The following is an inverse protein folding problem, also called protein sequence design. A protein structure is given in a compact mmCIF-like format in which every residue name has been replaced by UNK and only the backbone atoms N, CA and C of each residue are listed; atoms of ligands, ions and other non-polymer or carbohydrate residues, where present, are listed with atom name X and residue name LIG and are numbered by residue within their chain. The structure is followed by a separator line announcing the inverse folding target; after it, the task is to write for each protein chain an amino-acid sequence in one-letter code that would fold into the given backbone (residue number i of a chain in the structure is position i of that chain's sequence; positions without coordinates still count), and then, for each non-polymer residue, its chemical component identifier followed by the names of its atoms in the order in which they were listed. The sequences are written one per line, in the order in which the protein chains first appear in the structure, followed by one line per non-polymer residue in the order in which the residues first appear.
data_IF_219405572989
#
_entry.id   IF_219405572989
#
_cell.length_a   1.000
_cell.length_b   1.000
_cell.length_c   1.000
_cell.angle_alpha   90.00
_cell.angle_beta   90.00
_cell.angle_gamma   90.00
#
_symmetry.space_group_name_H-M   'P 1'
#
loop_
_entity.id
_entity.type
_entity.pdbx_description
1 polymer ?
#
# COMPACT_ATOMS: atom_id res chain seq x y z
N UNK A 1 -27.88 -4.97 -23.14
CA UNK A 1 -27.05 -5.28 -22.27
C UNK A 1 -25.87 -6.13 -22.79
N UNK A 2 -24.81 -5.27 -22.41
CA UNK A 2 -23.65 -5.93 -22.82
C UNK A 2 -23.30 -7.10 -21.67
N UNK A 3 -22.92 -8.27 -21.71
CA UNK A 3 -23.13 -9.18 -20.77
C UNK A 3 -21.63 -9.24 -20.38
N UNK A 4 -21.53 -8.97 -19.54
CA UNK A 4 -19.69 -8.64 -18.89
C UNK A 4 -19.32 -10.26 -18.53
N UNK A 5 -18.31 -10.23 -18.71
CA UNK A 5 -17.74 -11.59 -18.93
C UNK A 5 -16.50 -11.60 -18.15
N UNK A 6 -15.44 -12.75 -17.84
CA UNK A 6 -14.37 -13.00 -17.35
C UNK A 6 -13.79 -12.21 -18.57
N UNK A 7 -13.89 -12.75 -19.75
CA UNK A 7 -12.90 -12.04 -20.80
C UNK A 7 -12.82 -10.93 -21.18
N UNK A 8 -13.63 -10.43 -20.64
CA UNK A 8 -13.98 -8.51 -20.22
C UNK A 8 -12.80 -7.83 -19.22
N UNK A 9 -12.90 -8.88 -18.49
CA UNK A 9 -11.97 -8.52 -17.28
C UNK A 9 -10.17 -8.22 -17.66
N UNK A 10 -9.88 -9.30 -18.26
CA UNK A 10 -8.43 -9.94 -18.90
C UNK A 10 -8.69 -8.58 -19.79
N UNK A 11 -9.06 -8.33 -20.89
CA UNK A 11 -8.86 -6.99 -21.38
C UNK A 11 -8.54 -5.67 -20.58
N UNK A 12 -9.49 -5.41 -20.14
CA UNK A 12 -9.54 -4.49 -19.45
C UNK A 12 -8.37 -4.33 -18.00
N UNK A 13 -8.21 -5.63 -17.25
CA UNK A 13 -7.11 -5.77 -16.95
C UNK A 13 -5.46 -5.46 -17.48
N UNK A 14 -5.37 -5.84 -19.08
CA UNK A 14 -4.44 -5.74 -19.67
C UNK A 14 -4.44 -4.08 -20.73
N UNK A 15 -5.01 -3.40 -20.38
CA UNK A 15 -4.75 -2.43 -20.96
C UNK A 15 -4.76 -1.49 -19.63
N UNK A 16 -5.25 -1.64 -18.58
CA UNK A 16 -4.62 -1.16 -17.38
C UNK A 16 -3.38 -1.19 -16.59
N UNK A 17 -2.74 -2.66 -17.38
CA UNK A 17 -1.46 -2.67 -17.02
C UNK A 17 -0.70 -2.19 -17.82
N UNK A 18 -1.26 -2.01 -19.19
CA UNK A 18 -0.26 -1.32 -20.25
C UNK A 18 -0.28 0.16 -20.44
N UNK A 19 -1.38 1.09 -19.81
CA UNK A 19 -1.59 2.68 -19.28
C UNK A 19 -0.47 2.71 -18.61
N UNK A 20 -0.54 1.65 -17.02
CA UNK A 20 0.03 2.06 -15.87
C UNK A 20 1.69 1.89 -16.31
N UNK A 21 2.31 0.75 -16.66
CA UNK A 21 3.64 0.57 -17.58
C UNK A 21 4.11 1.85 -18.10
N UNK A 22 3.44 2.45 -19.55
CA UNK A 22 3.56 3.79 -20.25
C UNK A 22 3.88 4.57 -19.14
N UNK A 23 3.14 5.04 -18.30
CA UNK A 23 3.06 5.92 -17.22
C UNK A 23 5.03 6.32 -16.42
N UNK A 24 4.47 4.82 -15.90
CA UNK A 24 5.74 4.80 -15.36
C UNK A 24 7.29 4.82 -15.89
N UNK A 25 7.25 4.37 -17.53
CA UNK A 25 8.44 4.11 -18.33
C UNK A 25 8.66 6.21 -18.64
N UNK A 26 7.49 6.16 -18.93
CA UNK A 26 7.81 8.59 -19.44
C UNK A 26 8.26 8.40 -17.99
N UNK A 27 7.05 8.83 -16.67
CA UNK A 27 8.34 9.13 -16.02
C UNK A 27 9.30 8.71 -15.28
N UNK A 28 9.90 7.72 -15.34
CA UNK A 28 11.53 7.24 -15.29
C UNK A 28 12.23 7.67 -16.80
N UNK A 29 11.74 7.80 -17.57
CA UNK A 29 12.60 8.32 -18.39
C UNK A 29 13.13 10.15 -17.91
N UNK A 30 11.65 10.88 -17.71
CA UNK A 30 11.90 12.29 -16.91
C UNK A 30 13.13 12.10 -15.96
N UNK A 31 13.16 11.48 -15.07
CA UNK A 31 14.21 11.49 -14.10
C UNK A 31 15.53 10.78 -14.48
N UNK A 32 15.79 10.33 -15.45
CA UNK A 32 17.22 10.04 -16.13
C UNK A 32 17.32 10.87 -16.90
N UNK A 33 16.88 11.74 -18.04
CA UNK A 33 17.33 12.48 -18.42
C UNK A 33 17.97 13.86 -17.98
N UNK A 34 19.09 14.26 -17.61
CA UNK A 34 20.21 14.94 -17.16
C UNK A 34 19.40 16.28 -17.16
N UNK A 35 19.31 16.95 -18.27
CA UNK A 35 18.69 18.49 -18.02
C UNK A 35 17.53 18.45 -17.71
N UNK A 36 16.50 17.79 -17.64
CA UNK A 36 15.42 17.46 -17.04
C UNK A 36 15.11 16.95 -15.42
N UNK A 37 16.40 16.26 -15.04
CA UNK A 37 16.90 16.18 -13.74
C UNK A 37 16.96 16.97 -12.94
N UNK A 38 17.56 18.32 -13.23
CA UNK A 38 18.92 19.35 -12.65
C UNK A 38 17.68 20.44 -12.39
N UNK A 39 16.37 20.23 -12.64
CA UNK A 39 15.50 20.97 -12.90
C UNK A 39 14.47 20.82 -11.75
N UNK A 40 13.91 19.39 -11.33
CA UNK A 40 13.14 18.60 -10.50
C UNK A 40 13.64 18.90 -9.34
N UNK A 41 12.46 19.98 -8.43
CA UNK A 41 13.28 19.38 -6.77
C UNK A 41 13.20 17.97 -6.54
N UNK A 42 14.23 17.53 -5.18
CA UNK A 42 13.84 16.87 -4.91
C UNK A 42 12.88 15.72 -4.07
N UNK A 43 11.99 16.78 -3.73
CA UNK A 43 10.75 16.46 -3.05
C UNK A 43 9.55 16.01 -4.21
N UNK A 44 10.36 16.71 -5.02
CA UNK A 44 9.16 15.90 -6.91
C UNK A 44 9.99 14.59 -7.03
N UNK A 45 11.06 14.71 -7.46
CA UNK A 45 11.45 13.72 -7.50
C UNK A 45 11.09 12.28 -6.48
N UNK A 46 11.44 12.76 -5.98
CA UNK A 46 11.24 11.27 -4.56
C UNK A 46 9.51 11.10 -4.80
N UNK A 47 8.25 12.35 -5.02
CA UNK A 47 7.04 11.84 -4.91
C UNK A 47 6.65 11.03 -6.27
N UNK A 48 7.64 11.50 -7.08
CA UNK A 48 7.69 10.40 -8.74
C UNK A 48 8.06 9.03 -8.57
N UNK A 49 8.98 8.81 -7.83
CA UNK A 49 9.66 7.23 -7.45
C UNK A 49 9.31 6.28 -6.63
N UNK A 50 8.27 7.32 -5.65
CA UNK A 50 7.19 6.59 -5.05
C UNK A 50 5.92 5.88 -5.40
N UNK A 51 5.74 7.22 -6.28
CA UNK A 51 4.51 6.83 -7.25
C UNK A 51 4.50 5.84 -8.53
N UNK A 52 5.94 5.54 -8.76
CA UNK A 52 6.78 4.20 -9.79
C UNK A 52 6.53 2.96 -9.05
N UNK A 53 6.95 3.16 -7.65
CA UNK A 53 7.20 2.12 -6.90
C UNK A 53 6.04 1.22 -6.59
N UNK A 54 4.83 2.31 -6.36
CA UNK A 54 3.44 1.62 -5.28
C UNK A 54 2.84 1.42 -7.22
N UNK A 55 3.03 2.09 -8.47
CA UNK A 55 2.63 1.56 -9.44
C UNK A 55 3.32 -0.10 -9.73
N UNK A 56 4.27 0.03 -9.66
CA UNK A 56 4.89 -1.73 -9.35
C UNK A 56 4.38 -2.72 -8.82
N UNK A 57 4.36 -1.95 -7.85
CA UNK A 57 3.56 -3.11 -6.13
C UNK A 57 1.87 -3.70 -6.53
N UNK A 58 1.34 -2.52 -7.18
CA UNK A 58 -0.11 -2.96 -8.03
C UNK A 58 -0.06 -4.08 -8.81
N UNK A 59 0.51 -3.56 -9.73
CA UNK A 59 0.97 -4.80 -11.09
C UNK A 59 1.20 -5.81 -10.37
N UNK A 60 2.35 -6.06 -9.64
CA UNK A 60 2.65 -7.29 -9.27
C UNK A 60 2.38 -8.07 -8.01
N UNK A 61 1.11 -7.36 -7.54
CA UNK A 61 0.39 -8.20 -6.31
C UNK A 61 -0.86 -8.24 -6.60
N UNK A 62 -1.80 -7.13 -7.20
CA UNK A 62 -3.26 -7.19 -7.10
C UNK A 62 -3.45 -7.57 -8.52
N UNK A 63 -2.77 -7.26 -9.92
CA UNK A 63 -2.80 -7.58 -11.36
C UNK A 63 -2.84 -8.60 -11.18
N UNK A 64 -1.65 -9.75 -10.65
CA UNK A 64 -1.45 -11.14 -10.70
C UNK A 64 -2.43 -12.25 -9.62
N UNK A 65 -2.76 -11.12 -8.47
CA UNK A 65 -4.19 -11.49 -7.73
C UNK A 65 -5.42 -11.87 -8.96
N UNK A 66 -5.53 -10.64 -9.66
CA UNK A 66 -6.25 -10.68 -10.10
C UNK A 66 -6.29 -11.75 -11.56
N UNK A 67 -5.64 -11.57 -12.52
CA UNK A 67 -4.94 -12.74 -13.26
C UNK A 67 -5.67 -14.11 -12.79
N UNK A 68 -5.27 -14.44 -11.91
CA UNK A 68 -5.22 -15.90 -11.07
C UNK A 68 -7.48 -16.05 -11.37
N UNK A 69 -7.79 -15.36 -10.11
CA UNK A 69 -9.45 -15.04 -10.04
C UNK A 69 -9.79 -15.19 -11.46
N UNK A 70 -9.41 -14.17 -12.66
CA UNK A 70 -10.36 -14.29 -14.10
C UNK A 70 -9.88 -15.81 -14.26
N UNK A 71 -8.40 -16.20 -14.83
CA UNK A 71 -8.56 -17.77 -14.97
C UNK A 71 -9.13 -18.95 -14.24
N UNK A 72 -9.41 -18.80 -13.12
CA UNK A 72 -10.08 -19.61 -12.34
C UNK A 72 -11.95 -19.51 -12.37
N UNK A 73 -12.51 -18.43 -13.18
CA UNK A 73 -13.55 -18.14 -13.29
C UNK A 73 -13.87 -18.97 -15.23
N UNK A 74 -12.88 -18.50 -15.66
CA UNK A 74 -12.66 -19.12 -17.06
C UNK A 74 -12.48 -20.55 -16.87
N UNK A 75 -11.92 -21.65 -16.11
CA UNK A 75 -11.62 -23.03 -15.59
C UNK A 75 -13.13 -23.50 -14.98
N UNK A 76 -13.11 -23.03 -14.13
CA UNK A 76 -14.56 -23.45 -13.63
C UNK A 76 -14.03 -24.73 -12.67
N UNK A 77 -13.23 -24.49 -12.46
CA UNK A 77 -12.07 -25.60 -11.72
C UNK A 77 -11.97 -26.09 -10.10
N UNK A 78 -12.88 -25.58 -9.36
CA UNK A 78 -12.72 -25.04 -7.93
C UNK A 78 -14.17 -25.81 -7.35
N UNK A 79 -13.86 -26.28 -6.27
CA UNK A 79 -15.24 -26.62 -5.41
C UNK A 79 -15.85 -25.73 -5.40
N UNK A 80 -15.31 -24.23 -5.04
CA UNK A 80 -16.26 -23.24 -5.30
C UNK A 80 -15.88 -22.32 -6.28
N UNK A 81 -16.79 -22.37 -7.52
CA UNK A 81 -16.31 -21.73 -9.00
C UNK A 81 -16.60 -19.77 -8.54
N UNK A 82 -15.40 -19.30 -9.33
CA UNK A 82 -15.12 -17.79 -9.01
C UNK A 82 -16.55 -17.58 -10.11
N UNK A 83 -17.34 -16.30 -9.57
CA UNK A 83 -18.45 -15.49 -10.40
C UNK A 83 -17.83 -14.90 -11.55
N UNK A 84 -18.54 -14.36 -12.14
CA UNK A 84 -18.72 -12.89 -12.53
C UNK A 84 -18.66 -11.74 -11.79
N UNK A 85 -19.45 -11.98 -10.95
CA UNK A 85 -19.70 -10.97 -9.39
C UNK A 85 -18.59 -10.75 -8.60
N UNK A 86 -17.73 -12.38 -8.12
CA UNK A 86 -16.67 -11.69 -7.52
C UNK A 86 -15.27 -11.47 -8.54
N UNK A 87 -15.38 -11.40 -9.51
CA UNK A 87 -14.42 -10.21 -10.35
C UNK A 87 -14.86 -9.09 -10.47
N UNK A 88 -16.06 -8.78 -10.70
CA UNK A 88 -16.65 -7.36 -10.58
C UNK A 88 -16.44 -6.70 -9.13
N UNK A 89 -16.55 -7.48 -8.39
CA UNK A 89 -16.17 -7.00 -6.60
C UNK A 89 -14.94 -6.60 -6.37
N UNK A 90 -13.72 -7.40 -6.97
CA UNK A 90 -12.42 -7.27 -6.62
C UNK A 90 -12.18 -6.57 -7.56
N UNK A 91 -12.19 -6.05 -8.84
CA UNK A 91 -12.30 -5.20 -9.95
C UNK A 91 -12.53 -4.02 -8.96
N UNK A 92 -13.62 -3.42 -8.93
CA UNK A 92 -14.45 -2.62 -7.90
C UNK A 92 -12.91 -2.03 -6.76
N UNK A 93 -12.96 -2.82 -6.21
CA UNK A 93 -12.09 -2.49 -4.73
C UNK A 93 -10.22 -2.26 -5.56
N UNK A 94 -9.85 -3.01 -6.14
CA UNK A 94 -8.57 -2.55 -6.88
C UNK A 94 -8.58 -1.45 -7.50
N UNK A 95 -9.56 -0.92 -8.40
CA UNK A 95 -9.73 -0.05 -9.22
C UNK A 95 -9.21 1.35 -8.38
N UNK A 96 -9.94 1.09 -7.39
CA UNK A 96 -9.51 2.40 -6.20
C UNK A 96 -7.94 2.67 -5.84
N UNK A 97 -7.25 1.69 -6.10
CA UNK A 97 -6.15 1.47 -6.29
C UNK A 97 -5.29 1.92 -7.36
N UNK A 98 -5.65 1.67 -8.69
CA UNK A 98 -5.34 2.19 -9.46
C UNK A 98 -5.60 3.93 -9.78
N UNK A 99 -6.61 4.65 -9.44
CA UNK A 99 -7.00 5.99 -9.39
C UNK A 99 -6.04 6.55 -8.33
N UNK A 100 -5.99 5.88 -7.36
CA UNK A 100 -4.83 6.20 -6.63
C UNK A 100 -3.69 6.74 -7.14
N UNK A 101 -3.02 5.69 -8.03
CA UNK A 101 -2.08 5.61 -9.10
C UNK A 101 -2.03 7.26 -9.87
N UNK A 102 -3.27 6.83 -10.54
CA UNK A 102 -3.35 7.92 -11.62
C UNK A 102 -3.38 9.48 -10.92
N UNK A 103 -4.17 9.18 -9.85
CA UNK A 103 -4.08 11.33 -9.03
C UNK A 103 -2.37 11.15 -8.85
N UNK A 104 -1.83 10.35 -8.49
CA UNK A 104 -0.72 10.76 -8.20
C UNK A 104 0.00 11.29 -9.45
N UNK A 105 -0.32 10.35 -10.48
CA UNK A 105 0.70 11.02 -11.76
C UNK A 105 0.35 12.62 -12.23
N UNK A 106 -0.92 12.37 -12.11
CA UNK A 106 -1.60 14.00 -12.55
C UNK A 106 -1.23 14.65 -11.54
N UNK A 107 -0.82 15.27 -10.26
CA UNK A 107 -0.12 15.79 -9.53
C UNK A 107 1.07 16.37 -9.91
N UNK A 108 2.08 15.07 -10.11
CA UNK A 108 3.07 15.66 -10.91
C UNK A 108 3.39 15.97 -12.11
N UNK A 109 2.29 15.68 -12.99
CA UNK A 109 1.88 16.24 -14.43
C UNK A 109 1.85 17.70 -13.69
N UNK A 110 0.88 18.21 -12.93
CA UNK A 110 0.43 19.65 -12.82
C UNK A 110 1.37 20.07 -12.00
N UNK A 111 2.54 19.81 -11.44
CA UNK A 111 3.69 20.13 -11.08
C UNK A 111 4.49 20.64 -12.16
N UNK A 112 4.79 19.72 -12.84
CA UNK A 112 5.63 19.71 -13.83
C UNK A 112 4.97 20.75 -14.74
N UNK A 113 3.84 21.11 -15.36
CA UNK A 113 2.68 22.36 -16.24
C UNK A 113 3.44 23.57 -15.27
N UNK A 114 3.34 23.62 -13.97
CA UNK A 114 4.02 24.75 -12.99
C UNK A 114 5.70 25.31 -12.74
N UNK A 115 6.08 24.61 -13.53
CA UNK A 115 7.71 24.60 -13.22
C UNK A 115 8.21 24.37 -12.42
N UNK A 116 7.40 22.95 -11.59
CA UNK A 116 7.84 22.68 -10.36
C UNK A 116 7.04 23.22 -9.12
N UNK A 117 6.71 24.63 -9.35
CA UNK A 117 6.79 25.24 -8.06
C UNK A 117 4.85 24.83 -7.38
N UNK A 118 4.81 24.75 -6.04
CA UNK A 118 3.83 24.19 -5.37
C UNK A 118 2.10 24.97 -6.09
N UNK A 119 1.02 24.04 -6.20
CA UNK A 119 -0.03 24.40 -6.47
C UNK A 119 -0.54 24.99 -5.15
N UNK A 120 -1.12 26.11 -5.84
CA UNK A 120 -1.89 27.03 -4.49
C UNK A 120 -2.77 26.08 -3.89
N UNK A 121 -3.13 25.30 -2.95
CA UNK A 121 -3.85 24.33 -2.31
C UNK A 121 -5.17 25.40 -1.80
N UNK A 122 -6.16 24.73 -2.63
CA UNK A 122 -7.37 25.29 -2.16
C UNK A 122 -7.16 25.24 -0.58
N UNK A 123 -7.66 26.92 -0.23
CA UNK A 123 -7.56 26.69 1.72
C UNK A 123 -8.82 25.87 2.33
N UNK A 124 -8.47 24.44 2.55
CA UNK A 124 -9.25 23.88 3.36
C UNK A 124 -9.16 24.25 4.40
N UNK A 125 -9.56 25.37 5.37
CA UNK A 125 -10.12 25.94 6.32
C UNK A 125 -10.24 24.44 6.89
N UNK A 126 -9.56 23.96 7.44
CA UNK A 126 -9.32 22.39 8.64
C UNK A 126 -9.98 23.14 9.39
N UNK A 127 -11.18 22.65 9.79
CA UNK A 127 -12.13 22.82 11.08
C UNK A 127 -11.05 21.84 12.43
N UNK A 128 -11.11 21.89 13.12
CA UNK A 128 -9.72 21.39 13.99
C UNK A 128 -10.60 19.82 14.32
N UNK A 129 -10.29 18.95 13.70
CA UNK A 129 -10.53 17.72 13.80
C UNK A 129 -9.45 17.46 15.04
N UNK A 130 -10.29 17.26 15.91
CA UNK A 130 -9.48 16.75 17.37
C UNK A 130 -8.35 15.12 16.65
N UNK A 131 -7.48 16.26 18.00
CA UNK A 131 -5.90 15.04 18.05
C UNK A 131 -6.14 13.49 17.61
N UNK A 132 -5.54 13.48 16.51
CA UNK A 132 -4.63 11.79 16.24
C UNK A 132 -3.50 12.11 15.98
N UNK A 133 -2.55 12.38 16.94
CA UNK A 133 -1.44 12.50 16.86
C UNK A 133 -0.60 11.03 16.92
N UNK A 134 0.05 10.41 15.45
CA UNK A 134 1.11 9.51 15.43
C UNK A 134 1.67 10.01 13.83
N UNK A 135 2.78 10.82 14.28
CA UNK A 135 3.55 11.15 13.39
C UNK A 135 5.00 10.25 13.75
N UNK A 136 5.77 9.52 12.43
CA UNK A 136 6.88 9.18 12.94
C UNK A 136 7.78 9.30 11.61
N UNK A 137 8.04 10.71 11.65
CA UNK A 137 10.16 11.14 10.81
C UNK A 137 10.50 11.23 11.78
N UNK A 138 11.86 10.60 11.80
CA UNK A 138 13.23 10.16 12.37
C UNK A 138 13.64 11.80 12.44
N UNK A 139 14.01 12.22 13.86
CA UNK A 139 15.30 13.06 14.04
C UNK A 139 15.67 13.08 15.22
N UNK A 140 16.82 12.78 16.08
CA UNK A 140 17.12 12.76 17.30
C UNK A 140 16.84 13.81 18.04
N UNK A 141 16.48 14.02 19.14
CA UNK A 141 16.50 14.85 20.21
C UNK A 141 16.99 14.24 21.37
N UNK A 142 17.81 13.97 21.97
CA UNK A 142 18.01 13.24 23.21
C UNK A 142 16.97 14.13 24.52
N UNK A 143 16.00 13.06 25.29
CA UNK A 143 15.20 13.97 26.14
C UNK A 143 14.92 12.67 27.03
N UNK A 144 15.62 13.12 28.50
CA UNK A 144 15.33 12.37 29.88
C UNK A 144 14.15 11.95 30.05
N UNK A 145 13.44 10.38 30.08
CA UNK A 145 12.23 10.33 30.62
C UNK A 145 12.66 10.28 31.93
N UNK A 146 11.73 11.37 32.95
CA UNK A 146 11.28 11.42 34.40
C UNK A 146 9.93 10.74 34.59
N UNK A 147 9.78 9.31 34.87
CA UNK A 147 8.58 9.43 35.72
C UNK A 147 7.91 8.51 35.69
N UNK A 148 7.14 7.72 35.85
CA UNK A 148 5.49 6.49 35.71
C UNK A 148 5.86 5.83 34.64
N UNK A 149 5.81 4.32 35.00
CA UNK A 149 5.49 3.71 36.00
C UNK A 149 5.95 2.19 35.75
N UNK A 150 6.98 2.15 37.05
CA UNK A 150 7.72 0.49 36.91
C UNK A 150 7.17 -0.45 36.96
N UNK A 151 5.55 -0.33 37.37
CA UNK A 151 4.91 -1.34 38.67
C UNK A 151 4.57 -2.70 37.62
N UNK A 152 3.62 -2.08 36.16
CA UNK A 152 3.24 -2.51 35.40
C UNK A 152 4.36 -4.39 34.49
N UNK A 153 5.45 -3.55 34.80
CA UNK A 153 6.47 -4.78 34.34
C UNK A 153 6.92 -6.11 35.05
N UNK A 154 7.13 -5.28 36.39
CA UNK A 154 7.02 -6.62 37.31
C UNK A 154 6.02 -7.51 37.50
N UNK A 155 4.74 -7.51 37.83
CA UNK A 155 3.54 -8.21 37.32
C UNK A 155 3.41 -9.25 36.14
N UNK A 156 4.11 -8.60 35.19
CA UNK A 156 3.70 -9.18 34.05
C UNK A 156 4.83 -10.28 33.68
N UNK A 157 5.82 -10.01 34.63
CA UNK A 157 6.80 -10.81 34.06
C UNK A 157 6.49 -12.40 35.27
N UNK A 158 5.97 -11.72 36.16
CA UNK A 158 5.79 -12.91 37.19
C UNK A 158 4.96 -13.84 36.42
N UNK A 159 3.98 -13.12 36.54
CA UNK A 159 3.23 -14.43 35.36
C UNK A 159 3.45 -14.79 34.51
N UNK A 160 4.47 -14.33 33.42
CA UNK A 160 4.84 -15.29 32.78
C UNK A 160 5.83 -16.37 33.00
N UNK A 161 6.92 -15.99 34.03
CA UNK A 161 7.24 -17.10 35.21
C UNK A 161 6.77 -18.07 35.07
N UNK A 162 5.36 -17.93 36.41
CA UNK A 162 4.80 -19.20 36.60
C UNK A 162 4.10 -19.74 35.51
N UNK A 163 3.63 -19.06 34.69
CA UNK A 163 3.16 -20.10 33.20
C UNK A 163 4.12 -20.85 32.92
N UNK A 164 5.38 -20.43 32.87
CA UNK A 164 6.82 -21.32 32.09
C UNK A 164 6.90 -22.44 32.82
N UNK A 165 6.79 -22.39 34.41
CA UNK A 165 6.82 -22.99 35.89
C UNK A 165 6.14 -24.05 35.85
N UNK A 166 4.57 -23.75 35.42
CA UNK A 166 4.04 -24.95 35.57
C UNK A 166 3.80 -25.55 34.24
N UNK A 167 4.22 -25.38 32.42
CA UNK A 167 4.51 -25.95 32.08
C UNK A 167 5.20 -26.68 32.08
N UNK A 168 6.79 -26.49 32.41
CA UNK A 168 7.76 -27.48 32.71
C UNK A 168 7.08 -28.68 33.48
N UNK A 169 6.67 -28.64 34.41
CA UNK A 169 5.92 -29.36 35.72
C UNK A 169 5.18 -30.24 34.82
N UNK A 170 4.60 -29.87 34.50
CA UNK A 170 3.27 -30.83 33.18
C UNK A 170 4.21 -31.73 31.81
N UNK A 171 5.39 -31.33 31.86
CA UNK A 171 6.08 -31.75 30.88
C UNK A 171 6.45 -33.02 31.23
N UNK A 172 7.53 -32.14 32.86
CA UNK A 172 7.97 -33.21 33.44
C UNK A 172 7.40 -34.43 34.18
N UNK A 173 5.86 -34.14 34.63
CA UNK A 173 5.01 -35.24 34.71
C UNK A 173 4.57 -36.31 33.28
N UNK A 174 4.36 -35.83 32.39
CA UNK A 174 4.00 -36.10 31.25
C UNK A 174 5.56 -37.53 30.79
N UNK A 175 6.61 -37.67 31.20
CA UNK A 175 7.87 -37.84 30.66
C UNK A 175 8.26 -39.61 31.72
N UNK A 176 7.29 -39.13 33.01
CA UNK A 176 7.45 -40.43 33.80
C UNK A 176 5.84 -41.08 33.81
N UNK A 177 5.20 -41.30 32.76
CA UNK A 177 4.40 -42.04 32.75
C UNK A 177 4.38 -43.00 31.18
#
# INVERSE_FOLDING_TARGET
MVSVSASHYRDLLNQECTAITGLCDNWQSVLKDSDSCSAIPDDVCGKIQIAIGQAHLLMRKKFEQFRGLISACETNSSERPVTVQDLQGYWEVMYIQVEDIYSKFEEVKKLKQNNWEPLPSPEIKRQPLGNLNKSCGNAASRRKSVGVTKDFTAQAKERLAQAKALARKRMEEQCCQ
#
